data_IF_701785099867
#
_entry.id   IF_701785099867
#
_cell.length_a   1.000
_cell.length_b   1.000
_cell.length_c   1.000
_cell.angle_alpha   90.00
_cell.angle_beta   90.00
_cell.angle_gamma   90.00
#
_symmetry.space_group_name_H-M   'P 1'
#
loop_
_entity.id
_entity.type
_entity.pdbx_description
1 polymer ?
#
# COMPACT_ATOMS: atom_id res chain seq x y z
N UNK A 1 -12.14 22.07 34.68
CA UNK A 1 -11.45 21.21 33.43
C UNK A 1 -10.24 22.07 32.59
N UNK A 2 -9.30 21.63 32.88
CA UNK A 2 -8.31 22.14 31.77
C UNK A 2 -8.49 21.32 30.26
N UNK A 3 -8.97 22.37 29.13
CA UNK A 3 -9.27 22.17 28.54
C UNK A 3 -7.81 22.09 27.37
N UNK A 4 -6.85 21.00 26.96
CA UNK A 4 -6.20 21.46 25.90
C UNK A 4 -6.49 21.21 25.00
N UNK A 5 -6.41 22.86 23.84
CA UNK A 5 -6.07 23.33 22.73
C UNK A 5 -5.50 22.15 21.49
N UNK A 6 -6.44 22.17 20.91
CA UNK A 6 -6.16 20.91 19.18
C UNK A 6 -6.24 22.27 18.18
N UNK A 7 -5.18 22.54 17.52
CA UNK A 7 -5.39 23.02 16.22
C UNK A 7 -4.91 22.16 15.24
N UNK A 8 -4.78 20.79 15.20
CA UNK A 8 -4.93 20.01 14.06
C UNK A 8 -5.93 19.73 13.66
N UNK A 9 -5.93 19.89 12.41
CA UNK A 9 -6.87 19.66 11.47
C UNK A 9 -7.16 18.31 10.67
N UNK A 10 -8.00 18.51 9.32
CA UNK A 10 -6.98 17.62 8.49
C UNK A 10 -5.81 17.40 7.85
N UNK A 11 -4.97 16.03 7.39
CA UNK A 11 -3.79 16.18 6.92
C UNK A 11 -2.83 17.45 6.46
N UNK A 12 -2.29 18.43 6.93
CA UNK A 12 -1.76 19.37 6.41
C UNK A 12 -2.67 20.34 6.83
N UNK A 13 -3.75 20.79 7.62
CA UNK A 13 -4.29 22.11 8.09
C UNK A 13 -4.36 21.91 9.38
N UNK A 14 -4.24 23.53 9.46
CA UNK A 14 -3.83 24.02 11.00
C UNK A 14 -5.08 25.10 11.39
N UNK A 15 -5.70 24.81 12.68
CA UNK A 15 -6.84 26.17 13.08
C UNK A 15 -6.67 27.40 12.81
N UNK A 16 -6.91 28.44 12.36
CA UNK A 16 -6.92 29.72 12.94
C UNK A 16 -7.66 30.50 13.19
N UNK A 17 -7.52 30.71 14.84
CA UNK A 17 -8.16 31.31 15.35
C UNK A 17 -8.95 32.20 14.86
N UNK A 18 -8.32 33.59 14.36
CA UNK A 18 -8.40 34.41 14.11
C UNK A 18 -9.72 34.84 13.09
N UNK A 19 -9.23 33.90 11.69
CA UNK A 19 -10.31 33.70 10.94
C UNK A 19 -11.72 33.22 10.70
N UNK A 20 -11.11 31.57 12.37
CA UNK A 20 -12.28 30.26 11.87
C UNK A 20 -11.51 29.45 10.70
N UNK A 21 -10.81 29.95 9.63
CA UNK A 21 -10.55 29.36 8.89
C UNK A 21 -9.41 28.27 9.00
N UNK A 22 -9.35 27.30 8.43
CA UNK A 22 -8.22 26.18 8.57
C UNK A 22 -6.83 26.93 7.35
N UNK A 23 -6.28 26.96 7.78
CA UNK A 23 -4.74 26.92 7.24
C UNK A 23 -4.31 26.18 6.73
N UNK A 24 -4.09 26.00 5.39
CA UNK A 24 -3.42 24.89 4.48
C UNK A 24 -2.41 25.42 3.56
N UNK A 25 -0.95 25.47 4.19
CA UNK A 25 -0.36 26.10 3.45
C UNK A 25 0.02 27.17 2.77
N UNK A 26 -0.34 26.98 1.83
CA UNK A 26 -0.73 28.09 0.25
C UNK A 26 -2.18 28.89 0.09
N UNK A 27 -3.17 28.20 1.09
CA UNK A 27 -4.62 28.44 1.05
C UNK A 27 -5.26 28.26 2.17
N UNK A 28 -6.83 29.06 2.39
CA UNK A 28 -7.45 28.54 3.39
C UNK A 28 -8.48 27.75 3.17
N UNK A 29 -8.80 26.94 3.98
CA UNK A 29 -9.84 26.16 3.70
C UNK A 29 -10.80 26.57 4.96
N UNK A 30 -12.31 26.64 4.35
CA UNK A 30 -13.12 26.74 5.18
C UNK A 30 -14.08 25.48 5.29
N UNK A 31 -14.09 25.03 6.53
CA UNK A 31 -14.80 23.91 7.14
C UNK A 31 -16.10 23.53 7.06
N UNK A 32 -17.06 24.67 6.72
CA UNK A 32 -17.84 25.24 7.13
C UNK A 32 -19.24 24.96 5.54
N UNK A 33 -18.21 25.29 4.37
CA UNK A 33 -18.56 25.20 3.21
C UNK A 33 -17.61 24.12 2.96
N UNK A 34 -16.68 23.68 3.12
CA UNK A 34 -16.26 22.34 2.81
C UNK A 34 -14.85 22.61 1.65
N UNK A 35 -14.47 23.88 1.50
CA UNK A 35 -13.58 24.00 0.21
C UNK A 35 -13.17 25.43 0.70
N UNK A 36 -12.18 25.65 -0.53
CA UNK A 36 -10.85 26.73 -0.07
C UNK A 36 -11.57 27.72 -0.35
N UNK A 37 -11.13 29.17 0.05
CA UNK A 37 -12.03 30.35 0.16
C UNK A 37 -11.32 31.33 -1.17
N UNK A 38 -10.58 30.52 -1.53
CA UNK A 38 -9.49 31.10 -2.89
C UNK A 38 -9.34 29.94 -4.11
N UNK A 39 -9.27 30.21 -5.50
CA UNK A 39 -8.77 29.99 -6.53
C UNK A 39 -7.77 28.61 -6.12
N UNK A 40 -7.30 27.74 -7.01
CA UNK A 40 -6.10 26.81 -6.96
C UNK A 40 -4.65 27.82 -7.31
N UNK A 41 -3.75 28.56 -7.27
CA UNK A 41 -2.76 29.20 -7.61
C UNK A 41 -1.96 28.27 -8.55
N UNK A 42 -2.01 26.95 -8.82
CA UNK A 42 -1.75 26.17 -9.67
C UNK A 42 -2.68 25.87 -10.83
N UNK A 43 -3.54 26.39 -10.90
CA UNK A 43 -4.94 26.87 -11.79
C UNK A 43 -5.52 24.82 -11.96
N UNK A 44 -5.47 24.62 -13.34
CA UNK A 44 -6.12 23.83 -14.03
C UNK A 44 -4.96 22.49 -13.66
N UNK A 45 -3.79 22.88 -13.37
CA UNK A 45 -2.88 21.82 -12.91
C UNK A 45 -3.36 21.13 -11.48
N UNK A 46 -3.69 21.81 -10.56
CA UNK A 46 -4.52 20.99 -9.56
C UNK A 46 -5.25 20.06 -9.47
N UNK A 47 -6.41 20.39 -10.75
CA UNK A 47 -7.53 20.09 -10.59
C UNK A 47 -8.65 21.11 -11.65
N UNK A 48 -9.90 20.54 -12.05
CA UNK A 48 -11.02 20.71 -12.54
C UNK A 48 -11.74 21.61 -12.04
N UNK A 49 -11.81 21.49 -10.36
CA UNK A 49 -12.11 22.15 -8.97
C UNK A 49 -11.28 22.92 -8.30
N UNK A 50 -11.02 24.40 -9.08
CA UNK A 50 -10.36 25.13 -8.23
C UNK A 50 -10.60 25.22 -7.31
N UNK A 51 -11.53 25.39 -6.07
CA UNK A 51 -12.09 25.65 -4.84
C UNK A 51 -11.88 24.16 -4.04
N UNK A 52 -11.68 23.05 -4.56
CA UNK A 52 -11.78 21.67 -3.90
C UNK A 52 -10.40 21.46 -3.31
N UNK A 53 -10.74 20.75 -2.11
CA UNK A 53 -10.38 20.82 -1.00
C UNK A 53 -9.17 19.10 -1.86
N UNK A 54 -10.17 17.78 -1.67
CA UNK A 54 -10.03 16.84 -2.16
C UNK A 54 -11.05 16.15 -2.95
N UNK A 55 -11.11 14.85 -3.50
CA UNK A 55 -11.57 14.45 -4.80
C UNK A 55 -12.48 13.48 -3.31
N UNK A 56 -11.36 12.99 -2.85
CA UNK A 56 -11.29 11.56 -1.50
C UNK A 56 -10.79 12.01 -0.60
N UNK A 57 -10.98 12.17 0.74
CA UNK A 57 -10.27 12.55 1.88
C UNK A 57 -9.92 10.72 2.52
N UNK A 58 -10.63 9.95 2.44
CA UNK A 58 -9.94 8.85 3.13
C UNK A 58 -8.75 8.32 2.11
N UNK A 59 -8.73 8.56 1.16
CA UNK A 59 -6.94 8.21 0.18
C UNK A 59 -6.53 9.00 -0.54
N UNK A 60 -6.64 10.34 0.00
CA UNK A 60 -6.07 11.86 -0.44
C UNK A 60 -5.90 12.77 0.45
N UNK A 61 -4.70 13.50 0.30
CA UNK A 61 -4.09 14.35 1.17
C UNK A 61 -3.73 15.56 -0.04
N UNK A 62 -3.68 16.55 0.63
CA UNK A 62 -3.23 17.99 -0.18
C UNK A 62 -2.06 18.94 1.01
N UNK A 63 -1.51 18.37 0.81
CA UNK A 63 -0.29 18.76 1.75
C UNK A 63 -0.04 20.37 1.92
N UNK A 64 0.16 20.52 0.76
CA UNK A 64 1.00 22.42 0.12
C UNK A 64 -0.63 23.13 0.04
N UNK A 65 -1.72 22.77 -0.18
CA UNK A 65 -2.68 23.18 -0.88
C UNK A 65 -2.65 23.55 -2.24
N UNK A 66 -2.08 22.55 -3.04
CA UNK A 66 -2.44 23.02 -4.60
C UNK A 66 -2.64 21.84 -5.17
N UNK A 67 -2.35 20.79 -5.08
CA UNK A 67 -2.86 19.22 -5.54
C UNK A 67 -2.96 17.88 -4.48
N UNK A 68 -4.12 17.68 -4.94
CA UNK A 68 -4.25 16.29 -4.13
C UNK A 68 -3.18 15.44 -4.08
N UNK A 69 -2.60 14.75 -3.54
CA UNK A 69 -1.80 13.23 -3.42
C UNK A 69 -2.38 12.22 -2.78
N UNK A 70 -1.90 10.75 -3.11
CA UNK A 70 -2.66 9.98 -2.53
C UNK A 70 -2.03 9.56 -0.88
N UNK A 71 -2.71 9.92 -0.01
CA UNK A 71 -2.69 9.42 1.14
C UNK A 71 -1.48 8.40 1.52
N UNK A 72 -1.98 7.17 1.03
CA UNK A 72 -0.86 6.16 0.98
C UNK A 72 -0.38 5.88 -0.49
N UNK A 73 0.98 5.69 -1.03
CA UNK A 73 0.88 5.36 -2.32
C UNK A 73 1.47 3.65 -2.20
N UNK A 74 0.04 3.38 -2.36
CA UNK A 74 -0.13 1.43 -2.71
C UNK A 74 0.97 1.11 -3.93
N UNK A 75 1.16 2.19 -4.65
CA UNK A 75 2.01 1.56 -5.66
C UNK A 75 3.19 1.75 -5.35
N UNK A 76 3.88 2.19 -4.14
CA UNK A 76 5.32 1.49 -2.93
C UNK A 76 4.83 0.21 -2.07
N UNK A 77 3.81 -0.02 -1.96
CA UNK A 77 3.13 -1.57 -1.04
C UNK A 77 3.69 -2.70 -1.72
N UNK A 78 4.58 -3.31 -1.01
CA UNK A 78 4.87 -4.38 -1.56
C UNK A 78 4.16 -5.48 -1.34
N UNK A 79 4.00 -6.80 -1.81
CA UNK A 79 3.05 -7.68 -1.78
C UNK A 79 3.83 -9.02 -1.56
N UNK A 80 3.77 -9.64 -0.08
CA UNK A 80 4.10 -10.72 0.17
C UNK A 80 3.72 -12.18 0.11
N UNK A 81 4.42 -12.99 0.00
CA UNK A 81 4.32 -14.21 -0.50
C UNK A 81 5.33 -14.93 0.35
N UNK A 82 4.61 -16.47 1.14
CA UNK A 82 3.32 -15.93 1.66
C UNK A 82 3.30 -14.79 2.46
N UNK A 83 2.04 -14.17 3.12
CA UNK A 83 1.40 -13.44 3.79
C UNK A 83 2.02 -13.49 5.39
N UNK A 84 3.10 -12.51 6.07
CA UNK A 84 3.52 -12.95 7.32
C UNK A 84 1.99 -13.53 8.51
N UNK A 85 0.72 -13.06 8.14
CA UNK A 85 -0.04 -13.58 8.90
C UNK A 85 -0.71 -14.80 8.86
N UNK A 86 -0.11 -15.28 7.97
CA UNK A 86 -0.78 -17.22 7.53
C UNK A 86 0.34 -17.72 8.24
N UNK A 87 1.55 -17.19 9.13
CA UNK A 87 2.21 -18.33 9.63
C UNK A 87 1.88 -17.76 11.00
N UNK A 88 1.13 -16.90 11.65
CA UNK A 88 0.72 -16.64 12.94
C UNK A 88 -0.02 -18.33 13.65
N UNK A 89 0.37 -18.78 14.65
CA UNK A 89 -0.61 -19.80 15.49
C UNK A 89 0.29 -21.36 15.10
N UNK A 90 1.59 -20.95 13.71
CA UNK A 90 1.69 -22.43 13.22
C UNK A 90 3.59 -22.60 13.42
N UNK A 91 3.73 -23.68 13.38
CA UNK A 91 5.75 -24.15 14.05
C UNK A 91 5.72 -23.85 12.49
N UNK A 92 5.71 -22.88 11.78
CA UNK A 92 7.21 -22.94 10.54
C UNK A 92 8.29 -22.57 11.38
N UNK A 93 9.41 -23.92 11.05
CA UNK A 93 10.68 -23.61 12.20
C UNK A 93 10.92 -22.65 12.20
N UNK A 94 10.86 -21.21 11.62
CA UNK A 94 11.65 -20.02 11.83
C UNK A 94 10.12 -19.24 11.61
N UNK A 95 10.10 -17.95 12.86
CA UNK A 95 9.21 -16.64 12.63
C UNK A 95 9.28 -15.93 11.92
N UNK A 96 8.71 -16.24 10.72
CA UNK A 96 8.34 -15.19 9.50
C UNK A 96 8.01 -13.95 10.26
N UNK A 97 8.74 -12.61 9.61
CA UNK A 97 8.06 -11.44 9.57
C UNK A 97 8.54 -10.26 8.46
N UNK A 98 7.99 -9.23 8.28
CA UNK A 98 8.71 -8.41 6.86
C UNK A 98 9.95 -8.35 6.63
N UNK A 99 10.92 -8.11 8.06
CA UNK A 99 12.21 -7.76 7.66
C UNK A 99 12.92 -8.95 7.16
N UNK A 100 12.12 -10.55 7.31
CA UNK A 100 12.87 -11.37 6.92
C UNK A 100 12.57 -11.92 5.42
N UNK A 101 11.37 -11.41 4.60
CA UNK A 101 11.03 -11.99 3.51
C UNK A 101 11.29 -11.06 2.24
N UNK A 102 11.73 -11.17 1.20
CA UNK A 102 11.44 -10.91 -0.12
C UNK A 102 10.21 -10.01 -0.44
N UNK A 103 10.29 -9.23 -0.95
CA UNK A 103 8.76 -8.40 -1.27
C UNK A 103 8.66 -8.48 -2.94
N UNK A 104 7.41 -8.70 -3.66
CA UNK A 104 7.03 -8.44 -4.77
C UNK A 104 6.24 -7.15 -5.11
N UNK A 105 7.06 -6.66 -6.24
CA UNK A 105 6.69 -5.16 -6.82
C UNK A 105 5.74 -5.21 -8.31
N UNK A 106 4.33 -5.25 -8.23
CA UNK A 106 4.49 -5.22 -9.70
C UNK A 106 4.82 -3.70 -10.16
N UNK A 107 4.78 -4.25 -11.43
CA UNK A 107 5.10 -3.19 -12.73
C UNK A 107 3.83 -2.85 -13.17
N UNK A 108 4.10 -1.71 -14.42
CA UNK A 108 3.83 -1.47 -15.39
C UNK A 108 2.74 -0.05 -14.88
N UNK A 109 1.48 0.46 -15.77
CA UNK A 109 0.78 1.81 -15.75
C UNK A 109 0.03 1.63 -14.64
N UNK A 110 -0.47 0.41 -13.84
CA UNK A 110 -1.62 0.49 -12.69
C UNK A 110 -0.69 -0.31 -11.82
N UNK A 111 0.25 -0.18 -11.32
CA UNK A 111 0.67 -1.43 -10.47
C UNK A 111 0.12 -1.97 -8.86
N UNK A 112 -0.93 -0.58 -8.95
CA UNK A 112 -1.50 -0.81 -7.64
C UNK A 112 -2.68 -1.66 -7.58
N UNK A 113 -3.23 -1.67 -9.36
CA UNK A 113 -4.41 -2.31 -9.52
C UNK A 113 -3.97 -4.30 -9.61
N UNK A 114 -2.51 -4.30 -10.07
CA UNK A 114 -1.72 -5.15 -10.12
C UNK A 114 -1.70 -6.01 -8.86
N UNK A 115 -1.71 -4.53 -8.44
CA UNK A 115 -0.97 -5.61 -6.29
C UNK A 115 -2.57 -6.30 -5.94
N UNK A 116 -3.45 -5.60 -6.40
CA UNK A 116 -5.03 -5.85 -5.78
C UNK A 116 -5.70 -7.52 -6.52
N UNK A 117 -4.99 -7.81 -7.69
CA UNK A 117 -5.63 -8.53 -8.35
C UNK A 117 -5.10 -9.87 -7.85
N UNK A 118 -3.25 -9.54 -7.52
CA UNK A 118 -2.29 -10.56 -6.65
C UNK A 118 -3.60 -11.01 -5.32
N UNK A 119 -3.64 -10.31 -5.16
CA UNK A 119 -4.98 -10.39 -3.82
C UNK A 119 -6.10 -11.35 -3.93
N UNK A 120 -6.51 -10.97 -4.60
CA UNK A 120 -7.82 -11.40 -5.48
C UNK A 120 -7.96 -12.78 -6.19
N UNK A 121 -6.28 -13.34 -6.64
CA UNK A 121 -6.27 -14.47 -6.99
C UNK A 121 -5.81 -15.68 -5.92
N UNK A 122 -5.44 -14.98 -4.85
CA UNK A 122 -4.98 -15.98 -3.86
C UNK A 122 -6.21 -16.31 -2.76
N UNK A 123 -7.18 -15.33 -2.95
CA UNK A 123 -8.83 -15.69 -1.91
C UNK A 123 -8.96 -17.14 -2.14
N UNK A 124 -9.14 -17.63 -3.23
CA UNK A 124 -10.16 -19.60 -3.48
C UNK A 124 -8.98 -20.09 -3.18
N UNK A 125 -7.49 -19.76 -2.71
CA UNK A 125 -6.82 -20.92 -2.68
C UNK A 125 -6.19 -21.09 -1.41
N UNK A 126 -5.72 -19.74 -1.06
CA UNK A 126 -5.17 -19.46 0.67
C UNK A 126 -6.32 -18.98 1.52
N UNK A 127 -7.35 -18.27 1.33
CA UNK A 127 -8.32 -17.85 2.15
C UNK A 127 -8.06 -16.25 2.42
N UNK A 128 -8.55 -15.76 3.27
CA UNK A 128 -8.50 -14.07 3.90
C UNK A 128 -7.33 -13.98 3.98
N UNK A 129 -6.82 -12.02 3.87
CA UNK A 129 -5.53 -11.75 4.61
C UNK A 129 -5.21 -12.35 5.35
N UNK A 130 -6.61 -12.20 6.56
CA UNK A 130 -5.98 -12.24 7.67
C UNK A 130 -6.46 -13.99 7.83
N UNK A 131 -5.62 -14.42 8.92
CA UNK A 131 -5.63 -15.60 9.26
C UNK A 131 -5.11 -16.65 8.54
N UNK A 132 -4.98 -18.18 9.68
CA UNK A 132 -4.07 -18.87 9.18
C UNK A 132 -4.06 -19.91 7.81
N UNK A 133 -3.18 -20.50 7.23
CA UNK A 133 -3.52 -21.61 6.36
C UNK A 133 -3.50 -22.80 6.70
N UNK A 134 -4.66 -23.62 6.50
CA UNK A 134 -4.73 -25.28 6.76
C UNK A 134 -3.46 -25.60 6.94
N UNK A 135 -2.89 -25.67 5.94
CA UNK A 135 -1.81 -26.76 5.56
C UNK A 135 -0.48 -26.55 5.69
N UNK A 136 0.21 -27.74 5.52
CA UNK A 136 1.27 -27.28 5.50
C UNK A 136 2.41 -26.08 4.85
N UNK A 137 3.47 -26.05 4.80
CA UNK A 137 4.09 -25.31 4.04
C UNK A 137 4.27 -24.88 2.58
N UNK A 138 4.84 -26.52 2.21
CA UNK A 138 4.83 -26.73 0.91
C UNK A 138 3.15 -26.66 0.22
N UNK A 139 2.29 -27.29 1.06
CA UNK A 139 0.80 -26.87 -0.10
C UNK A 139 0.59 -25.81 0.23
N UNK A 140 1.38 -24.57 1.26
CA UNK A 140 0.28 -23.12 0.72
C UNK A 140 1.38 -22.55 -0.23
N UNK A 141 2.92 -22.89 -0.39
CA UNK A 141 4.02 -22.58 -2.06
C UNK A 141 2.95 -23.20 -2.87
N UNK A 142 2.98 -24.56 -3.04
CA UNK A 142 1.58 -24.82 -4.10
C UNK A 142 0.34 -24.07 -4.29
N UNK A 143 -0.30 -23.41 -3.51
CA UNK A 143 -1.39 -22.81 -3.25
C UNK A 143 -1.08 -21.59 -4.30
N UNK A 144 -0.19 -20.54 -3.28
CA UNK A 144 0.61 -19.89 -4.27
C UNK A 144 0.76 -19.34 -5.84
N UNK A 145 1.31 -20.77 -6.22
CA UNK A 145 1.82 -21.11 -7.65
C UNK A 145 0.03 -21.49 -8.10
N UNK A 146 -0.70 -21.89 -7.59
CA UNK A 146 -1.67 -21.98 -8.42
C UNK A 146 -3.13 -21.01 -8.31
N UNK A 147 -2.40 -20.02 -7.42
CA UNK A 147 -3.44 -18.45 -7.52
C UNK A 147 -2.87 -18.21 -8.75
N UNK A 148 -1.37 -17.90 -9.19
CA UNK A 148 -1.00 -17.16 -10.07
C UNK A 148 -0.93 -17.76 -11.62
N UNK A 149 -1.35 -19.19 -11.54
CA UNK A 149 -1.36 -19.55 -12.99
C UNK A 149 -2.27 -19.19 -14.12
N UNK A 150 -2.64 -18.22 -13.95
CA UNK A 150 -3.34 -17.59 -15.43
C UNK A 150 -2.90 -16.25 -14.96
N UNK A 151 -1.69 -15.35 -14.57
CA UNK A 151 -1.43 -14.12 -14.03
C UNK A 151 0.05 -13.75 -15.00
N UNK A 152 0.43 -14.10 -15.91
CA UNK A 152 1.62 -14.01 -16.90
C UNK A 152 1.41 -12.54 -17.68
N UNK A 153 0.48 -11.78 -17.54
CA UNK A 153 -0.15 -10.56 -18.18
C UNK A 153 0.66 -9.32 -17.51
N UNK A 154 0.71 -9.89 -15.83
CA UNK A 154 1.03 -9.17 -14.22
C UNK A 154 3.01 -9.43 -14.45
N UNK A 155 3.54 -7.86 -14.74
CA UNK A 155 4.97 -8.45 -14.52
C UNK A 155 5.20 -7.65 -12.78
N UNK A 156 6.33 -8.79 -12.49
CA UNK A 156 6.94 -8.18 -10.71
C UNK A 156 8.10 -8.29 -10.38
N UNK A 157 9.07 -7.26 -9.91
CA UNK A 157 10.12 -7.38 -10.02
C UNK A 157 9.93 -8.26 -8.23
N UNK A 158 10.88 -8.78 -7.77
CA UNK A 158 11.28 -9.61 -6.42
C UNK A 158 12.48 -8.92 -5.55
N UNK A 159 12.57 -8.11 -4.48
CA UNK A 159 13.24 -7.45 -3.60
C UNK A 159 13.53 -8.12 -2.32
N UNK A 160 15.03 -8.34 -1.91
CA UNK A 160 15.19 -9.15 -0.92
C UNK A 160 14.83 -7.94 0.34
N UNK A 161 14.55 -8.62 1.45
CA UNK A 161 14.02 -7.91 3.03
C UNK A 161 14.27 -6.44 3.39
N UNK A 162 15.30 -6.25 2.80
CA UNK A 162 16.48 -5.29 3.71
C UNK A 162 16.51 -3.95 1.69
N UNK A 163 15.76 -4.58 0.83
CA UNK A 163 15.84 -3.39 -0.58
C UNK A 163 17.22 -4.03 -0.78
N UNK A 164 18.29 -4.58 -0.78
CA UNK A 164 19.67 -4.22 -1.27
C UNK A 164 19.83 -5.41 -2.45
N UNK A 165 18.95 -6.41 -2.23
CA UNK A 165 19.22 -6.97 -3.62
C UNK A 165 17.72 -7.08 -4.78
N UNK A 166 17.84 -7.27 -5.72
CA UNK A 166 16.77 -7.47 -7.06
C UNK A 166 16.70 -9.03 -6.93
N UNK A 167 15.52 -10.32 -6.24
CA UNK A 167 15.85 -11.41 -6.91
C UNK A 167 15.36 -11.79 -7.96
N UNK A 168 14.41 -11.39 -8.72
CA UNK A 168 14.19 -11.50 -10.02
C UNK A 168 13.72 -10.07 -10.41
N UNK A 169 13.88 -9.78 -11.62
CA UNK A 169 13.34 -8.19 -12.40
C UNK A 169 12.17 -8.45 -13.56
N UNK A 170 10.98 -8.28 -13.50
CA UNK A 170 9.92 -8.13 -14.84
C UNK A 170 9.58 -9.66 -15.32
N UNK A 171 9.71 -10.69 -14.11
CA UNK A 171 9.20 -11.99 -13.81
C UNK A 171 7.45 -11.83 -13.70
N UNK A 172 6.86 -13.15 -14.26
CA UNK A 172 5.49 -13.29 -13.82
C UNK A 172 5.25 -13.53 -12.14
N UNK A 173 4.10 -13.43 -11.74
CA UNK A 173 3.83 -13.76 -9.93
C UNK A 173 4.25 -15.54 -9.70
N UNK A 174 4.12 -16.09 -10.47
CA UNK A 174 4.62 -17.56 -10.45
C UNK A 174 5.83 -17.55 -10.57
N UNK A 175 6.43 -17.55 -10.99
CA UNK A 175 7.75 -17.17 -11.25
C UNK A 175 8.73 -16.74 -9.87
N UNK A 176 8.05 -15.15 -9.45
CA UNK A 176 8.41 -14.63 -8.02
C UNK A 176 8.07 -16.04 -6.79
N UNK A 177 6.59 -16.98 -6.97
CA UNK A 177 6.70 -17.45 -5.72
C UNK A 177 8.06 -18.58 -5.67
N UNK A 178 8.39 -18.69 -6.53
CA UNK A 178 9.61 -19.69 -6.94
C UNK A 178 11.02 -19.26 -6.14
N UNK A 179 11.42 -17.77 -6.78
CA UNK A 179 12.37 -17.16 -6.01
C UNK A 179 12.34 -16.82 -4.67
N UNK A 180 11.26 -16.60 -4.03
CA UNK A 180 10.73 -15.96 -2.43
C UNK A 180 11.17 -17.72 -1.67
N UNK A 181 10.76 -18.91 -2.53
CA UNK A 181 10.86 -19.99 -1.93
C UNK A 181 12.15 -20.60 -1.68
N UNK A 182 13.09 -20.30 -2.82
CA UNK A 182 14.02 -20.81 -2.84
C UNK A 182 15.44 -19.61 -1.64
N UNK A 183 14.96 -18.14 -1.90
CA UNK A 183 15.51 -17.13 -0.98
C UNK A 183 15.28 -18.10 0.25
N UNK A 184 14.45 -18.17 0.92
CA UNK A 184 13.65 -18.39 2.19
C UNK A 184 14.66 -20.15 2.41
N UNK A 185 14.73 -20.87 1.54
CA UNK A 185 15.38 -22.00 1.98
C UNK A 185 16.80 -21.67 2.29
N UNK A 186 17.33 -21.21 1.06
CA UNK A 186 19.01 -20.90 1.20
C UNK A 186 18.91 -20.09 2.43
N UNK A 187 18.18 -18.82 2.90
CA UNK A 187 18.50 -18.40 4.35
C UNK A 187 18.14 -19.38 5.46
N UNK A 188 17.94 -20.31 5.44
CA UNK A 188 17.70 -21.49 6.28
C UNK A 188 16.16 -21.13 7.21
N UNK A 189 15.41 -20.28 6.74
CA UNK A 189 13.99 -19.79 7.19
C UNK A 189 12.72 -20.76 6.54
N UNK A 190 13.19 -21.34 5.95
CA UNK A 190 12.39 -23.03 5.10
C UNK A 190 13.41 -24.07 4.93
#
# INVERSE_FOLDING_TARGET
MNEVEQNLRFQGQYFDDETGLHYNTFRYYDPEVGRFVTQDPIGLLGGHNLYGYLSNPFSRIDPWGWCETKGMGVSKSGHHVPAVRKSVGRPFEIARSDKTRPTIFPRGKNPEHSHWLLHEAERPHIGPRQGDFSGTDDELFAAYRKAYENMDHIKVDVVSPNGTHVLGENVTPRTAVDLIENWLRESGLR
#
